data_IF_123291481790
#
_entry.id   IF_123291481790
#
_cell.length_a   1.000
_cell.length_b   1.000
_cell.length_c   1.000
_cell.angle_alpha   90.00
_cell.angle_beta   90.00
_cell.angle_gamma   90.00
#
_symmetry.space_group_name_H-M   'P 1'
#
loop_
_entity.id
_entity.type
_entity.pdbx_description
1 polymer ?
#
# COMPACT_ATOMS: atom_id res chain seq x y z
N UNK A 1 30.29 -7.28 48.26
CA UNK A 1 31.00 -6.19 47.85
C UNK A 1 31.51 -7.32 46.49
N UNK A 2 31.52 -6.40 45.34
CA UNK A 2 31.75 -7.28 43.75
C UNK A 2 31.59 -6.18 42.55
N UNK A 3 31.96 -5.39 42.29
CA UNK A 3 31.98 -4.25 41.17
C UNK A 3 32.51 -4.98 39.67
N UNK A 4 31.78 -5.49 38.66
CA UNK A 4 31.62 -6.36 37.74
C UNK A 4 31.94 -4.49 36.99
N UNK A 5 33.39 -4.37 36.00
CA UNK A 5 33.22 -3.34 35.06
C UNK A 5 33.26 -3.34 33.71
N UNK A 6 32.24 -3.66 32.96
CA UNK A 6 32.85 -4.31 31.37
C UNK A 6 33.21 -2.63 30.64
N UNK A 7 34.01 -2.95 30.75
CA UNK A 7 34.14 -1.62 29.40
C UNK A 7 34.33 -1.94 27.90
N UNK A 8 33.00 -1.23 27.07
CA UNK A 8 33.19 -0.83 25.88
C UNK A 8 34.15 -0.73 25.45
N UNK A 9 34.94 -1.00 24.01
CA UNK A 9 36.27 -0.60 23.49
C UNK A 9 35.33 0.32 22.23
N UNK A 10 35.34 1.54 22.04
CA UNK A 10 35.00 2.28 20.63
C UNK A 10 36.43 1.98 19.93
N UNK A 11 35.88 1.63 18.56
CA UNK A 11 36.58 1.50 17.59
C UNK A 11 36.52 2.38 16.47
N UNK A 12 37.45 3.45 16.65
CA UNK A 12 37.94 4.41 15.74
C UNK A 12 38.16 4.43 14.60
N UNK A 13 37.72 4.08 13.23
CA UNK A 13 38.61 3.95 11.93
C UNK A 13 38.75 5.99 11.53
N UNK A 14 40.17 5.84 11.70
CA UNK A 14 40.50 6.89 10.39
C UNK A 14 40.87 6.66 9.38
N UNK A 15 40.04 7.13 8.57
CA UNK A 15 40.83 7.18 7.23
C UNK A 15 41.59 8.47 6.50
N UNK A 16 42.78 8.11 6.34
CA UNK A 16 43.73 8.93 6.00
C UNK A 16 43.48 9.10 4.56
N UNK A 17 43.05 10.43 3.95
CA UNK A 17 43.25 11.01 2.93
C UNK A 17 44.85 11.08 1.78
N UNK A 18 44.91 10.62 0.98
CA UNK A 18 46.21 10.90 0.80
C UNK A 18 46.58 12.05 -0.28
N UNK A 19 47.56 13.00 -0.22
CA UNK A 19 47.49 14.41 -0.79
C UNK A 19 48.22 14.43 -1.61
N UNK A 20 47.99 14.16 -2.71
CA UNK A 20 48.65 14.06 -4.13
C UNK A 20 47.63 14.14 -5.30
N UNK A 21 47.14 15.13 -5.81
CA UNK A 21 46.88 15.80 -7.26
C UNK A 21 47.16 17.06 -7.26
N UNK A 22 48.19 17.61 -7.57
CA UNK A 22 48.71 19.26 -7.84
C UNK A 22 48.98 19.17 -9.15
N UNK A 23 48.16 19.96 -10.01
CA UNK A 23 48.40 20.79 -11.05
C UNK A 23 49.36 20.19 -12.75
N UNK A 24 48.64 20.25 -13.36
CA UNK A 24 48.92 20.89 -14.92
C UNK A 24 47.92 21.95 -15.52
N UNK A 25 48.29 22.81 -15.43
CA UNK A 25 48.50 23.77 -16.30
C UNK A 25 48.16 24.03 -17.60
N UNK A 26 47.45 25.46 -17.34
CA UNK A 26 46.57 25.91 -17.99
C UNK A 26 47.21 26.19 -19.55
N UNK A 27 46.68 26.60 -20.74
CA UNK A 27 47.52 26.52 -21.80
C UNK A 27 46.62 26.76 -23.23
N UNK A 28 46.43 28.51 -22.95
CA UNK A 28 45.78 29.16 -24.07
C UNK A 28 45.65 29.10 -25.39
N UNK A 29 44.73 28.50 -26.02
CA UNK A 29 44.30 28.84 -27.73
C UNK A 29 42.82 29.07 -27.74
N UNK A 30 42.94 29.93 -27.82
CA UNK A 30 41.13 30.53 -29.01
C UNK A 30 41.24 29.86 -30.09
N UNK A 31 40.62 29.01 -30.00
CA UNK A 31 40.18 28.40 -31.72
C UNK A 31 38.42 28.71 -31.60
N UNK A 32 38.89 30.21 -32.29
CA UNK A 32 36.86 30.02 -33.06
C UNK A 32 36.61 28.91 -33.88
N UNK A 33 36.10 27.96 -32.63
CA UNK A 33 35.85 26.64 -33.55
C UNK A 33 34.17 27.23 -33.59
N UNK A 34 33.53 27.14 -34.96
CA UNK A 34 31.94 27.26 -35.25
C UNK A 34 31.56 25.98 -34.76
N UNK A 35 30.70 26.06 -34.17
CA UNK A 35 29.94 25.37 -33.52
C UNK A 35 29.03 24.86 -34.42
N UNK A 36 28.44 24.31 -35.04
CA UNK A 36 27.54 23.71 -35.75
C UNK A 36 27.34 22.33 -34.76
N UNK A 37 25.86 22.49 -34.05
CA UNK A 37 25.73 21.96 -33.18
C UNK A 37 26.06 20.24 -33.04
N UNK A 38 26.95 19.80 -32.16
CA UNK A 38 26.98 18.36 -32.49
C UNK A 38 25.91 17.90 -31.99
N UNK A 39 24.91 17.54 -32.97
CA UNK A 39 23.80 16.51 -32.83
C UNK A 39 24.78 15.30 -32.47
N UNK A 40 24.67 15.14 -31.11
CA UNK A 40 24.70 13.30 -31.00
C UNK A 40 24.04 12.55 -31.93
N UNK A 41 25.42 11.28 -31.99
CA UNK A 41 24.37 10.08 -33.18
C UNK A 41 23.52 9.58 -32.27
N UNK A 42 23.79 9.46 -30.95
CA UNK A 42 22.79 9.49 -29.80
C UNK A 42 21.66 9.98 -29.87
N UNK A 43 20.94 10.73 -30.37
CA UNK A 43 19.80 11.57 -30.60
C UNK A 43 18.74 10.62 -31.97
N UNK A 44 19.65 10.10 -32.99
CA UNK A 44 18.61 9.71 -33.80
C UNK A 44 18.79 7.98 -33.51
N UNK A 45 17.22 8.00 -33.26
CA UNK A 45 16.78 6.59 -33.14
C UNK A 45 15.84 6.25 -34.62
N UNK A 46 15.45 5.10 -34.62
CA UNK A 46 14.52 4.12 -34.77
C UNK A 46 13.31 3.54 -34.42
N UNK A 47 13.40 2.73 -33.07
CA UNK A 47 12.88 2.30 -32.33
C UNK A 47 12.73 2.74 -30.47
N UNK A 48 11.82 2.57 -30.09
CA UNK A 48 11.42 2.92 -28.64
C UNK A 48 13.09 2.36 -27.64
N UNK A 49 13.17 1.05 -27.99
CA UNK A 49 14.67 0.49 -27.54
C UNK A 49 15.96 1.35 -27.81
N UNK A 50 15.91 1.86 -28.69
CA UNK A 50 17.31 3.25 -29.12
C UNK A 50 17.00 4.06 -28.15
N UNK A 51 16.10 4.31 -27.32
CA UNK A 51 16.36 5.62 -26.53
C UNK A 51 16.01 4.98 -25.11
N UNK A 52 16.26 5.88 -23.82
CA UNK A 52 16.19 5.58 -22.87
C UNK A 52 15.09 5.30 -22.18
N UNK A 53 15.19 4.54 -21.31
CA UNK A 53 14.03 3.82 -20.52
C UNK A 53 12.60 5.16 -20.09
N UNK A 54 12.96 6.38 -20.11
CA UNK A 54 12.54 7.32 -20.18
C UNK A 54 11.69 7.97 -20.83
N UNK A 55 11.86 7.34 -22.11
CA UNK A 55 11.87 8.54 -23.72
C UNK A 55 11.49 7.41 -24.09
N UNK A 56 11.09 7.84 -25.72
CA UNK A 56 10.59 7.32 -26.55
C UNK A 56 11.03 8.03 -28.22
N UNK A 57 10.96 7.00 -29.42
CA UNK A 57 11.10 7.42 -30.16
C UNK A 57 10.07 8.37 -31.38
N UNK A 58 10.26 9.40 -31.67
CA UNK A 58 9.50 10.04 -32.44
C UNK A 58 9.99 10.90 -33.27
N UNK A 59 9.99 11.11 -34.55
CA UNK A 59 10.52 11.81 -35.50
C UNK A 59 11.80 11.53 -36.05
N UNK A 60 12.19 10.13 -35.47
CA UNK A 60 13.82 10.15 -35.49
C UNK A 60 14.56 11.18 -34.29
N UNK A 61 14.04 10.94 -33.08
CA UNK A 61 14.49 11.68 -31.91
C UNK A 61 13.81 10.88 -30.83
N UNK A 62 14.38 10.81 -29.27
CA UNK A 62 13.84 10.56 -28.13
C UNK A 62 13.36 11.63 -27.72
N UNK A 63 12.56 11.47 -27.21
CA UNK A 63 11.58 12.57 -26.74
C UNK A 63 10.66 11.67 -25.45
N UNK A 64 10.71 12.84 -24.51
CA UNK A 64 10.09 12.06 -22.77
C UNK A 64 8.82 11.61 -23.11
N UNK A 65 9.08 9.93 -22.98
CA UNK A 65 7.06 9.51 -23.00
C UNK A 65 6.24 9.71 -22.37
N UNK A 66 6.59 11.21 -21.01
CA UNK A 66 5.50 12.14 -20.37
C UNK A 66 5.12 13.25 -21.38
N UNK A 67 5.87 13.59 -22.11
CA UNK A 67 5.72 14.43 -22.95
C UNK A 67 4.18 14.80 -23.97
N UNK A 68 3.20 13.91 -23.74
CA UNK A 68 2.12 13.48 -24.56
C UNK A 68 0.85 13.35 -23.95
N UNK A 69 1.08 12.72 -22.28
CA UNK A 69 -0.23 12.63 -21.63
C UNK A 69 -0.24 13.75 -20.69
N UNK A 70 -0.80 13.75 -19.88
CA UNK A 70 -1.72 15.27 -18.89
C UNK A 70 -2.22 14.13 -18.32
N UNK A 71 -1.41 13.90 -16.85
CA UNK A 71 -1.59 13.21 -16.06
C UNK A 71 -2.95 14.25 -15.24
N UNK A 72 -3.90 13.30 -13.87
CA UNK A 72 -4.94 14.08 -13.49
C UNK A 72 -4.38 14.62 -12.35
N UNK A 73 -5.43 15.48 -11.09
CA UNK A 73 -5.17 15.85 -9.55
C UNK A 73 -4.51 15.13 -8.84
N UNK A 74 -3.21 15.32 -8.41
CA UNK A 74 -2.24 14.96 -7.82
C UNK A 74 -1.27 13.56 -8.60
N UNK A 75 -1.61 13.19 -9.99
CA UNK A 75 -0.89 12.40 -10.49
C UNK A 75 0.55 12.86 -11.01
N UNK A 76 1.82 11.59 -10.98
CA UNK A 76 2.83 11.93 -11.72
C UNK A 76 2.52 10.74 -12.79
N UNK A 77 3.38 11.25 -13.87
CA UNK A 77 3.71 10.54 -15.41
C UNK A 77 5.13 9.49 -14.89
N UNK A 78 4.71 8.47 -15.07
CA UNK A 78 5.62 7.16 -15.10
C UNK A 78 5.96 6.79 -15.87
N UNK A 79 6.70 6.03 -16.40
CA UNK A 79 7.16 5.35 -17.65
C UNK A 79 7.88 4.20 -17.18
N UNK A 80 7.00 2.73 -18.11
CA UNK A 80 7.03 1.49 -17.95
C UNK A 80 8.58 0.87 -18.35
N UNK A 81 9.35 -0.61 -18.30
CA UNK A 81 9.99 -0.61 -18.82
C UNK A 81 9.84 -0.95 -20.35
N UNK A 82 8.68 -0.74 -20.92
CA UNK A 82 8.17 -0.88 -22.32
C UNK A 82 8.28 0.45 -23.09
N UNK A 83 8.71 1.46 -22.32
CA UNK A 83 8.82 3.12 -23.04
C UNK A 83 7.16 3.54 -22.38
N UNK A 84 6.36 2.89 -22.61
CA UNK A 84 4.94 3.04 -22.25
C UNK A 84 4.96 4.14 -21.45
N UNK A 85 4.18 5.11 -21.22
CA UNK A 85 3.79 6.60 -20.15
C UNK A 85 2.78 6.49 -19.68
N UNK A 86 2.42 6.37 -18.30
CA UNK A 86 0.86 6.30 -17.83
C UNK A 86 1.05 6.93 -16.45
N UNK A 87 -0.24 7.26 -15.91
CA UNK A 87 -0.43 8.44 -14.77
C UNK A 87 -0.77 7.59 -13.21
N UNK A 88 0.69 7.98 -12.59
CA UNK A 88 0.30 7.22 -11.23
C UNK A 88 0.22 7.99 -10.11
N UNK A 89 -0.49 7.83 -8.84
CA UNK A 89 -0.60 8.57 -7.73
C UNK A 89 0.69 9.50 -7.46
N UNK A 90 1.10 10.35 -7.22
CA UNK A 90 2.08 10.94 -6.14
C UNK A 90 2.06 10.06 -4.68
N UNK A 91 3.23 10.31 -4.18
CA UNK A 91 3.25 9.70 -2.81
C UNK A 91 2.15 10.34 -1.79
N UNK A 92 1.47 9.11 -1.25
CA UNK A 92 0.45 9.59 -0.28
C UNK A 92 -0.85 9.67 -1.16
N UNK A 93 -1.04 10.15 -2.16
CA UNK A 93 -2.22 10.19 -2.55
C UNK A 93 -2.24 8.70 -3.76
N UNK A 94 -3.80 8.39 -3.89
CA UNK A 94 -4.08 7.18 -4.42
C UNK A 94 -5.74 7.27 -5.11
N UNK A 95 -5.59 6.16 -5.57
CA UNK A 95 -6.85 6.32 -6.56
C UNK A 95 -8.02 5.00 -6.41
N UNK A 96 -8.96 5.32 -5.89
CA UNK A 96 -9.81 5.05 -5.19
C UNK A 96 -11.09 4.42 -6.14
N UNK A 97 -11.32 5.20 -6.55
CA UNK A 97 -12.72 5.46 -7.50
C UNK A 97 -12.48 5.40 -9.50
N UNK A 98 -13.66 4.87 -9.94
CA UNK A 98 -13.56 4.74 -11.47
C UNK A 98 -13.30 6.48 -11.88
N UNK A 99 -13.83 7.22 -11.25
CA UNK A 99 -13.55 8.86 -11.81
C UNK A 99 -12.36 9.58 -12.03
N UNK A 100 -11.32 8.12 -11.68
CA UNK A 100 -10.06 8.65 -12.13
C UNK A 100 -8.85 9.64 -11.12
N UNK A 101 -9.81 10.47 -9.92
CA UNK A 101 -8.92 11.19 -9.40
C UNK A 101 -8.31 10.48 -8.24
N UNK A 102 -6.67 11.00 -7.72
CA UNK A 102 -5.59 10.97 -6.22
C UNK A 102 -6.17 11.49 -4.89
N UNK A 103 -6.57 10.84 -4.28
CA UNK A 103 -6.73 11.96 -3.22
C UNK A 103 -6.00 11.39 -1.66
N UNK A 104 -6.03 12.14 -0.74
CA UNK A 104 -5.11 11.79 0.47
C UNK A 104 -6.24 10.99 0.86
N UNK A 105 -5.78 9.89 2.04
CA UNK A 105 -6.44 9.11 2.81
C UNK A 105 -7.42 9.72 3.77
N UNK A 106 -7.36 10.86 3.91
CA UNK A 106 -8.02 11.42 5.33
C UNK A 106 -9.40 12.04 4.36
N UNK A 107 -9.00 12.30 2.77
CA UNK A 107 -10.11 13.01 2.42
C UNK A 107 -11.15 11.68 1.83
N UNK A 108 -10.97 10.52 1.90
CA UNK A 108 -11.56 9.28 1.83
C UNK A 108 -12.44 8.98 3.37
N UNK A 109 -11.77 9.51 4.45
CA UNK A 109 -12.46 9.07 5.81
C UNK A 109 -13.70 10.54 5.94
N UNK A 110 -13.30 11.35 5.35
CA UNK A 110 -14.32 12.10 5.52
C UNK A 110 -15.38 12.06 4.09
N UNK A 111 -15.16 11.68 2.94
CA UNK A 111 -16.14 11.03 1.93
C UNK A 111 -16.90 9.98 2.85
N UNK A 112 -16.28 8.79 3.37
CA UNK A 112 -17.06 7.29 3.90
C UNK A 112 -17.70 7.88 5.16
N UNK A 113 -17.46 8.58 5.70
CA UNK A 113 -18.15 9.67 7.13
C UNK A 113 -19.73 10.10 6.14
N UNK A 114 -20.08 10.65 5.27
CA UNK A 114 -20.85 11.04 4.45
C UNK A 114 -21.64 10.37 3.85
N UNK A 115 -21.04 9.13 3.49
CA UNK A 115 -21.89 7.99 2.94
C UNK A 115 -22.12 7.09 3.49
N UNK A 116 -22.26 7.42 4.99
CA UNK A 116 -22.61 6.12 5.77
C UNK A 116 -24.33 6.11 6.43
N UNK A 117 -24.73 5.30 6.14
CA UNK A 117 -26.58 5.77 6.47
C UNK A 117 -26.75 6.24 7.64
N UNK A 118 -27.39 7.24 7.88
CA UNK A 118 -28.21 7.78 9.03
C UNK A 118 -28.35 6.45 10.63
N UNK A 119 -27.54 6.32 11.41
CA UNK A 119 -27.55 5.26 12.52
C UNK A 119 -26.48 4.01 12.35
N UNK A 120 -25.85 4.19 11.40
CA UNK A 120 -24.73 3.46 11.30
C UNK A 120 -23.61 4.45 12.46
N UNK A 121 -22.40 3.64 13.22
CA UNK A 121 -21.40 4.42 14.00
C UNK A 121 -19.74 3.40 12.86
N UNK A 122 -19.40 4.87 12.42
CA UNK A 122 -18.31 4.51 12.08
C UNK A 122 -17.11 4.53 12.91
N UNK A 123 -16.07 3.55 12.33
CA UNK A 123 -15.05 3.50 13.49
C UNK A 123 -13.55 3.62 12.89
N UNK A 124 -13.29 4.39 12.17
CA UNK A 124 -11.50 5.29 11.77
C UNK A 124 -10.83 4.83 10.93
N UNK A 125 -10.60 4.81 9.39
CA UNK A 125 -10.76 4.11 8.40
C UNK A 125 -9.04 3.05 8.02
N UNK A 126 -8.91 1.94 7.65
CA UNK A 126 -7.91 1.12 7.24
C UNK A 126 -7.34 1.90 5.94
N UNK A 127 -5.55 1.40 6.56
CA UNK A 127 -4.87 1.97 5.26
C UNK A 127 -4.25 0.41 4.42
N UNK A 128 -5.14 -0.03 3.30
CA UNK A 128 -4.26 -0.86 2.28
C UNK A 128 -5.12 -0.94 0.83
N UNK A 129 -4.53 -0.73 -0.06
CA UNK A 129 -4.95 1.03 -0.37
C UNK A 129 -5.13 0.58 -2.27
N UNK A 130 -5.21 -0.74 -3.09
CA UNK A 130 -5.29 -0.98 -3.93
C UNK A 130 -6.82 -1.45 -4.00
N UNK A 131 -7.50 -1.95 -2.92
CA UNK A 131 -8.89 -2.74 -3.10
C UNK A 131 -9.87 -2.12 -1.66
N UNK A 132 -11.05 -2.07 -2.06
CA UNK A 132 -11.91 -1.81 -1.56
C UNK A 132 -12.57 -2.87 -0.96
N UNK A 133 -11.77 -3.29 0.39
CA UNK A 133 -12.31 -4.55 1.35
C UNK A 133 -12.42 -3.96 3.06
N UNK A 134 -13.29 -3.99 3.40
CA UNK A 134 -13.57 -3.51 4.64
C UNK A 134 -14.55 -4.82 5.47
N UNK A 135 -13.75 -4.86 6.72
CA UNK A 135 -14.43 -6.04 7.93
C UNK A 135 -15.13 -5.09 8.43
N UNK A 136 -16.34 -5.14 8.65
CA UNK A 136 -17.39 -5.10 8.63
C UNK A 136 -17.66 -5.68 10.59
N UNK A 137 -18.80 -4.98 11.58
CA UNK A 137 -19.10 -5.86 12.44
C UNK A 137 -20.93 -5.45 12.20
N UNK A 138 -21.83 -6.22 12.51
CA UNK A 138 -23.28 -6.37 12.59
C UNK A 138 -23.28 -5.86 14.01
N UNK A 139 -24.63 -5.06 14.56
CA UNK A 139 -25.40 -5.04 15.81
C UNK A 139 -26.28 -5.53 15.44
N UNK A 140 -26.89 -6.85 15.82
CA UNK A 140 -28.21 -7.55 15.37
C UNK A 140 -28.47 -6.95 15.86
N UNK A 141 -30.71 -7.69 16.53
CA UNK A 141 -31.57 -7.17 16.96
C UNK A 141 -31.35 -7.46 18.55
N UNK A 142 -30.83 -8.37 18.39
CA UNK A 142 -30.23 -8.86 20.75
C UNK A 142 -29.13 -8.19 20.85
N UNK A 143 -28.57 -7.28 19.82
CA UNK A 143 -26.78 -7.19 20.19
C UNK A 143 -25.73 -7.93 20.04
N UNK A 144 -26.48 -9.46 19.72
CA UNK A 144 -25.62 -10.01 18.83
C UNK A 144 -24.30 -9.67 18.29
N UNK A 145 -23.12 -10.36 17.63
CA UNK A 145 -22.31 -9.12 16.77
C UNK A 145 -21.95 -10.47 15.93
N UNK A 146 -22.41 -10.02 14.47
CA UNK A 146 -21.88 -10.69 13.30
C UNK A 146 -20.70 -10.06 12.81
N UNK A 147 -19.59 -10.73 12.46
CA UNK A 147 -18.45 -10.18 12.06
C UNK A 147 -18.93 -10.24 10.56
N UNK A 148 -18.80 -9.36 9.48
CA UNK A 148 -18.49 -9.26 8.01
C UNK A 148 -17.47 -9.23 7.08
N UNK A 149 -17.21 -9.85 6.03
CA UNK A 149 -16.66 -9.33 4.74
C UNK A 149 -17.25 -8.76 4.12
N UNK A 150 -16.63 -7.82 3.29
CA UNK A 150 -17.83 -7.38 2.58
C UNK A 150 -16.99 -6.17 1.40
N UNK A 151 -17.38 -5.68 0.34
CA UNK A 151 -16.87 -4.39 -0.43
C UNK A 151 -18.09 -3.76 -0.38
N UNK A 152 -17.53 -2.65 0.68
CA UNK A 152 -18.19 -1.59 0.36
C UNK A 152 -17.92 -0.85 -1.20
N UNK A 153 -18.97 -0.10 -1.63
CA UNK A 153 -19.01 0.44 -3.08
C UNK A 153 -19.78 1.56 -2.97
N UNK A 154 -19.84 2.75 -3.40
CA UNK A 154 -20.39 3.52 -3.83
C UNK A 154 -21.81 3.81 -3.51
N UNK A 155 -22.39 2.60 -4.53
CA UNK A 155 -23.78 2.08 -4.78
C UNK A 155 -24.40 0.97 -4.11
N UNK A 156 -23.61 0.18 -3.36
CA UNK A 156 -24.05 -1.20 -3.09
C UNK A 156 -23.02 -1.47 -1.74
N UNK A 157 -23.86 -1.76 -0.47
CA UNK A 157 -22.96 -2.02 0.71
C UNK A 157 -23.25 -3.80 0.63
N UNK A 158 -22.51 -4.52 -0.88
CA UNK A 158 -22.95 -6.08 -0.58
C UNK A 158 -21.54 -6.91 0.26
N UNK A 159 -21.68 -7.27 1.82
CA UNK A 159 -21.13 -7.98 2.62
C UNK A 159 -21.58 -9.99 1.86
N UNK A 160 -20.90 -10.33 3.00
CA UNK A 160 -20.78 -11.92 2.69
C UNK A 160 -20.99 -12.15 4.58
N UNK A 161 -22.00 -12.90 4.79
CA UNK A 161 -21.88 -13.39 6.28
C UNK A 161 -21.52 -14.56 6.14
N UNK A 162 -20.79 -15.86 7.37
CA UNK A 162 -20.02 -16.54 7.42
C UNK A 162 -20.62 -17.89 6.84
N UNK A 163 -21.75 -17.81 5.74
CA UNK A 163 -22.42 -19.10 4.86
C UNK A 163 -22.26 -18.42 3.47
N UNK A 164 -21.08 -17.41 3.36
CA UNK A 164 -20.80 -16.79 1.67
C UNK A 164 -22.33 -16.35 1.31
N UNK A 165 -23.31 -16.12 2.25
CA UNK A 165 -24.36 -15.33 1.63
C UNK A 165 -24.58 -13.86 1.34
N UNK A 166 -24.35 -13.08 0.53
CA UNK A 166 -24.30 -12.04 0.06
C UNK A 166 -25.65 -11.66 0.50
N UNK A 167 -25.74 -10.87 1.44
CA UNK A 167 -26.52 -9.62 2.14
C UNK A 167 -26.49 -8.27 1.88
N UNK A 168 -27.74 -7.53 1.78
CA UNK A 168 -27.32 -5.89 2.04
C UNK A 168 -27.94 -6.15 3.28
N UNK A 169 -27.27 -5.05 3.25
CA UNK A 169 -27.45 -4.48 5.09
C UNK A 169 -27.36 -2.37 4.96
N UNK A 170 -28.02 -2.40 5.21
CA UNK A 170 -28.41 -0.71 5.35
C UNK A 170 -27.73 -0.02 6.48
N UNK A 171 -27.09 -0.90 7.63
CA UNK A 171 -26.38 -0.27 8.88
C UNK A 171 -25.27 -1.41 8.64
N UNK A 172 -23.88 -1.39 8.71
CA UNK A 172 -22.93 -1.85 9.56
C UNK A 172 -21.70 -0.92 9.56
N UNK A 173 -21.06 -1.18 10.92
CA UNK A 173 -20.13 -0.44 11.73
C UNK A 173 -18.68 -1.41 10.76
N UNK A 174 -17.70 -0.54 10.50
CA UNK A 174 -17.06 -0.82 10.05
C UNK A 174 -15.65 -0.78 10.69
N UNK A 175 -14.89 -1.87 11.26
CA UNK A 175 -13.97 -2.18 11.62
C UNK A 175 -12.82 -1.13 10.76
N UNK A 176 -12.04 -0.54 11.42
CA UNK A 176 -10.88 0.55 10.84
C UNK A 176 -10.27 0.95 11.51
N UNK A 177 -8.69 1.24 11.35
CA UNK A 177 -7.48 1.45 11.88
C UNK A 177 -6.52 2.22 11.47
N UNK A 178 -6.32 3.17 12.86
CA UNK A 178 -5.20 4.13 12.12
C UNK A 178 -3.89 3.87 12.14
N UNK A 179 -3.21 4.15 11.22
CA UNK A 179 -1.64 3.58 10.90
C UNK A 179 -1.03 3.76 12.04
N UNK A 180 0.18 2.58 12.08
CA UNK A 180 0.68 2.45 13.20
C UNK A 180 -0.01 2.28 14.67
N UNK A 181 -0.77 1.99 14.68
CA UNK A 181 -2.04 1.14 15.61
C UNK A 181 -2.34 -0.48 15.84
N UNK A 182 -1.96 -0.75 14.33
CA UNK A 182 -2.31 -2.64 14.34
C UNK A 182 -1.18 -2.68 13.10
N UNK A 183 -1.05 -4.05 13.09
CA UNK A 183 -0.04 -4.71 11.76
C UNK A 183 -0.43 -6.17 11.47
N UNK A 184 -0.18 -6.30 10.65
CA UNK A 184 -0.07 -7.66 10.41
C UNK A 184 0.76 -8.62 10.49
N UNK A 185 0.54 -9.47 10.99
CA UNK A 185 1.75 -10.66 11.35
C UNK A 185 1.28 -12.28 10.52
N UNK A 186 2.37 -12.74 10.09
CA UNK A 186 2.26 -14.15 9.62
C UNK A 186 1.45 -14.91 10.55
N UNK A 187 -0.04 -15.97 10.43
CA UNK A 187 0.22 -16.82 11.22
C UNK A 187 -0.15 -18.18 10.81
N UNK A 188 -0.49 -19.36 10.69
CA UNK A 188 -0.87 -20.50 10.26
C UNK A 188 -1.75 -21.27 11.12
N UNK A 189 -2.63 -22.24 10.64
CA UNK A 189 -3.35 -23.67 11.77
C UNK A 189 -3.98 -23.63 12.51
N UNK A 190 -4.95 -21.81 12.59
CA UNK A 190 -5.73 -21.32 13.66
C UNK A 190 -4.89 -20.74 14.96
N UNK A 191 -3.67 -20.41 14.48
CA UNK A 191 -2.84 -19.55 15.76
C UNK A 191 -3.30 -18.63 15.55
N UNK A 192 -4.03 -17.81 16.62
CA UNK A 192 -4.18 -16.36 17.32
C UNK A 192 -3.06 -15.70 18.55
N UNK A 193 -2.82 -14.51 18.29
CA UNK A 193 -1.71 -13.84 19.16
C UNK A 193 -2.35 -13.05 19.98
N UNK A 194 -1.71 -12.90 21.16
CA UNK A 194 -2.68 -12.44 22.30
C UNK A 194 -3.27 -10.94 22.35
N UNK A 195 -2.74 -10.15 21.02
CA UNK A 195 -3.34 -8.86 20.92
C UNK A 195 -3.59 -9.23 19.45
N UNK A 196 -4.21 -10.13 18.65
CA UNK A 196 -4.99 -10.06 17.81
C UNK A 196 -6.74 -9.81 18.29
N UNK A 197 -6.98 -9.12 16.71
CA UNK A 197 -8.22 -8.09 16.82
C UNK A 197 -9.36 -8.82 16.83
N UNK A 198 -9.92 -8.97 17.52
CA UNK A 198 -11.78 -9.81 17.63
C UNK A 198 -12.58 -8.84 16.91
N UNK A 199 -13.16 -9.24 16.28
CA UNK A 199 -14.36 -8.76 15.15
C UNK A 199 -15.73 -8.94 15.49
N UNK A 200 -15.72 -10.15 16.34
CA UNK A 200 -16.89 -10.47 17.23
C UNK A 200 -16.93 -12.16 17.37
N UNK A 201 -18.43 -12.62 17.98
CA UNK A 201 -17.94 -13.96 18.74
C UNK A 201 -19.21 -14.94 17.25
N UNK A 202 -19.28 -15.99 17.64
CA UNK A 202 -19.87 -16.94 16.40
C UNK A 202 -20.31 -17.84 18.19
N UNK A 203 -21.58 -18.20 19.04
CA UNK A 203 -21.24 -18.82 19.67
C UNK A 203 -20.23 -18.49 20.62
N UNK A 204 -19.37 -19.50 21.08
CA UNK A 204 -18.57 -19.45 22.41
C UNK A 204 -17.03 -18.75 21.23
N UNK A 205 -16.66 -19.05 20.36
CA UNK A 205 -15.68 -18.63 19.48
C UNK A 205 -15.49 -17.08 19.36
N UNK A 206 -14.03 -16.65 19.67
CA UNK A 206 -13.58 -15.14 18.91
C UNK A 206 -13.69 -15.40 17.43
N UNK A 207 -14.11 -14.40 16.58
CA UNK A 207 -13.35 -14.52 15.12
C UNK A 207 -12.63 -13.42 15.12
N UNK A 208 -11.18 -13.51 14.65
CA UNK A 208 -10.16 -12.29 13.78
C UNK A 208 -10.36 -11.64 12.43
N UNK A 209 -9.50 -10.95 12.30
CA UNK A 209 -9.43 -10.39 11.49
C UNK A 209 -8.18 -10.98 10.74
N UNK A 210 -8.09 -11.39 9.53
CA UNK A 210 -7.23 -11.86 8.48
C UNK A 210 -7.33 -11.44 7.23
N UNK A 211 -5.55 -12.00 6.56
CA UNK A 211 -5.91 -11.75 5.13
C UNK A 211 -5.11 -12.83 4.84
N UNK A 212 -5.46 -12.51 3.36
CA UNK A 212 -4.87 -13.91 2.39
C UNK A 212 -3.86 -13.12 1.05
N UNK A 213 -3.05 -13.57 0.56
CA UNK A 213 -2.54 -13.38 -0.75
C UNK A 213 -0.67 -12.99 -0.58
N UNK A 214 -0.26 -11.80 -1.49
CA UNK A 214 1.12 -11.18 -1.80
C UNK A 214 0.57 -10.06 -2.58
N UNK A 215 1.56 -9.27 -1.86
CA UNK A 215 1.64 -7.54 -2.27
C UNK A 215 2.00 -7.36 -3.91
N UNK A 216 0.93 -6.75 -4.30
CA UNK A 216 0.01 -5.92 -4.24
C UNK A 216 -1.96 -6.30 -3.58
N UNK A 217 -1.70 -7.90 -3.79
CA UNK A 217 -2.97 -8.20 -3.99
C UNK A 217 -3.36 -9.05 -2.32
N UNK A 218 -3.88 -8.30 -1.95
CA UNK A 218 -4.88 -8.81 -0.40
C UNK A 218 -6.15 -8.95 -0.33
N UNK A 219 -6.99 -9.78 -0.21
CA UNK A 219 -8.40 -10.48 0.37
C UNK A 219 -7.76 -10.72 1.63
N UNK A 220 -9.08 -9.66 2.57
CA UNK A 220 -9.37 -9.57 3.95
C UNK A 220 -10.43 -10.32 4.13
N UNK A 221 -9.93 -11.12 4.98
CA UNK A 221 -11.16 -12.02 5.58
C UNK A 221 -11.33 -12.39 7.21
N UNK A 222 -11.66 -13.70 7.40
CA UNK A 222 -12.14 -13.65 8.61
C UNK A 222 -12.05 -15.11 9.17
N UNK A 223 -11.14 -15.79 10.53
CA UNK A 223 -10.13 -16.30 10.83
C UNK A 223 -11.18 -16.64 12.44
N UNK A 224 -11.34 -18.08 12.04
CA UNK A 224 -11.51 -18.83 13.53
C UNK A 224 -10.83 -20.49 14.01
N UNK A 225 -11.03 -20.32 15.10
CA UNK A 225 -9.79 -20.67 15.99
C UNK A 225 -9.98 -22.43 15.22
N UNK A 226 -10.87 -22.78 15.32
CA UNK A 226 -11.90 -24.19 15.46
C UNK A 226 -11.48 -24.39 14.13
N UNK A 227 -11.81 -23.88 13.05
CA UNK A 227 -11.30 -24.17 11.59
C UNK A 227 -10.02 -24.26 11.28
N UNK A 228 -9.67 -23.85 11.89
CA UNK A 228 -7.85 -23.08 11.88
C UNK A 228 -7.42 -22.59 10.57
N UNK A 229 -8.54 -21.37 10.30
CA UNK A 229 -7.99 -20.87 8.65
C UNK A 229 -8.83 -19.69 8.71
N UNK A 230 -7.96 -18.76 7.38
CA UNK A 230 -9.13 -17.80 7.47
C UNK A 230 -9.63 -18.21 6.17
N UNK A 231 -11.06 -17.79 6.53
CA UNK A 231 -11.95 -17.52 5.59
C UNK A 231 -12.09 -16.60 4.73
N UNK A 232 -11.73 -16.33 3.49
CA UNK A 232 -12.10 -15.45 2.46
C UNK A 232 -12.81 -15.91 1.42
N UNK A 233 -13.93 -15.26 1.67
CA UNK A 233 -14.90 -15.59 0.74
C UNK A 233 -15.61 -15.18 -0.97
N UNK A 234 -13.82 -14.33 -1.42
CA UNK A 234 -14.16 -14.73 -3.07
C UNK A 234 -13.76 -15.53 -3.85
N UNK A 235 -12.93 -16.92 -3.22
CA UNK A 235 -12.86 -18.27 -3.90
C UNK A 235 -13.19 -19.70 -2.66
N UNK A 236 -14.57 -19.11 -1.76
CA UNK A 236 -14.41 -20.22 -0.64
C UNK A 236 -13.45 -21.36 -0.03
N UNK A 237 -12.16 -20.71 -0.07
CA UNK A 237 -11.43 -21.70 0.37
C UNK A 237 -10.72 -21.08 2.34
N UNK A 238 -10.98 -22.04 3.08
CA UNK A 238 -10.21 -22.32 3.67
C UNK A 238 -8.89 -22.37 3.76
N UNK A 239 -8.07 -20.99 4.49
CA UNK A 239 -6.57 -21.33 3.67
C UNK A 239 -5.97 -21.14 5.13
N UNK A 240 -5.30 -22.24 5.49
CA UNK A 240 -4.25 -22.46 6.48
C UNK A 240 -3.40 -21.40 7.17
N UNK A 241 -2.92 -20.51 5.78
CA UNK A 241 -1.44 -19.76 6.30
C UNK A 241 -2.10 -18.54 5.47
N UNK A 242 -2.03 -17.26 6.43
CA UNK A 242 -2.39 -16.14 6.36
C UNK A 242 -2.48 -15.10 7.36
N UNK A 243 -1.80 -13.78 7.12
CA UNK A 243 -1.39 -12.89 8.52
C UNK A 243 -2.79 -12.34 9.02
N UNK A 244 -2.62 -12.56 10.38
CA UNK A 244 -3.78 -11.92 11.58
C UNK A 244 -3.32 -10.56 11.73
N UNK A 245 -4.31 -9.63 11.76
CA UNK A 245 -4.39 -8.41 12.68
C UNK A 245 -4.36 -8.31 13.83
N UNK A 246 -3.29 -7.78 14.15
CA UNK A 246 -3.02 -7.33 15.64
C UNK A 246 -2.75 -6.08 16.35
N UNK A 247 -3.20 -5.53 17.39
CA UNK A 247 -3.06 -4.25 18.18
C UNK A 247 -1.18 -4.20 18.17
N UNK A 248 -0.52 -3.14 17.73
CA UNK A 248 0.48 -2.64 17.83
C UNK A 248 0.76 -1.91 19.19
N UNK A 249 1.33 -3.29 20.51
CA UNK A 249 1.46 -2.44 21.50
C UNK A 249 2.53 -1.55 21.71
N UNK A 250 2.78 -0.23 21.73
CA UNK A 250 3.77 0.86 22.02
C UNK A 250 4.19 -0.12 23.37
N UNK A 251 5.75 0.19 23.59
CA UNK A 251 6.27 -0.02 24.60
C UNK A 251 5.91 0.82 25.41
N UNK A 252 5.60 0.52 26.45
CA UNK A 252 5.34 1.86 27.95
C UNK A 252 6.68 2.11 28.47
N UNK A 253 6.86 3.39 28.10
CA UNK A 253 7.80 3.91 28.97
C UNK A 253 8.41 4.44 30.08
#
# INVERSE_FOLDING_TARGET
MGFIRMGFWLLIISIEFHPNFRRAIASTRAITSITAPLISPDDICSLDEDCPLTEKCSKAKCVSSCSKITCGFNEGCQVNNDHTSFCRCLPNFYRYDITHECKLPYQWVEFMKNQLVNGSRLVTVFENIVHRYVVARLMGENNDVYPLEGKISNNNHTFRDFAGRLKNYNNAEVLLIKSGKAKWILSSNGAILNNAIVLGKIGNETIHACRVGSDPYFYIGLMQPSTKSCNNFYDNRMISDYDILIHEMYPIQ
#
